data_IF_021953581248
#
_entry.id   IF_021953581248
#
_cell.length_a   1.000
_cell.length_b   1.000
_cell.length_c   1.000
_cell.angle_alpha   90.00
_cell.angle_beta   90.00
_cell.angle_gamma   90.00
#
_symmetry.space_group_name_H-M   'P 1'
#
loop_
_entity.id
_entity.type
_entity.pdbx_description
1 polymer ?
#
# COMPACT_ATOMS: atom_id res chain seq x y z
N UNK A 1 -25.93 -21.18 0.25
CA UNK A 1 -25.15 -20.46 0.89
C UNK A 1 -24.80 -21.30 1.60
N UNK A 2 -22.86 -21.27 1.73
CA UNK A 2 -22.38 -22.22 2.71
C UNK A 2 -21.53 -20.82 4.11
N UNK A 3 -21.78 -21.37 5.37
CA UNK A 3 -21.73 -20.92 6.36
C UNK A 3 -20.90 -21.50 7.60
N UNK A 4 -19.40 -21.00 7.66
CA UNK A 4 -18.64 -21.48 8.15
C UNK A 4 -17.93 -20.91 9.64
N UNK A 5 -18.20 -21.14 11.01
CA UNK A 5 -17.78 -20.65 11.71
C UNK A 5 -16.40 -21.81 12.84
N UNK A 6 -15.57 -20.05 12.81
CA UNK A 6 -14.27 -20.65 12.90
C UNK A 6 -14.46 -20.19 14.78
N UNK A 7 -14.56 -21.55 15.87
CA UNK A 7 -13.61 -21.61 17.26
C UNK A 7 -12.52 -21.34 17.22
N UNK A 8 -12.23 -20.77 18.85
CA UNK A 8 -11.26 -20.04 19.18
C UNK A 8 -10.26 -21.40 19.28
N UNK A 9 -9.15 -21.66 19.00
CA UNK A 9 -8.14 -22.90 18.73
C UNK A 9 -8.18 -23.11 17.54
N UNK A 10 -7.93 -24.53 17.56
CA UNK A 10 -7.42 -25.56 16.40
C UNK A 10 -8.41 -26.07 15.47
N UNK A 11 -8.93 -25.78 14.47
CA UNK A 11 -9.93 -26.04 13.53
C UNK A 11 -9.04 -27.01 12.39
N UNK A 12 -9.63 -28.57 12.32
CA UNK A 12 -9.75 -28.62 11.25
C UNK A 12 -10.27 -29.71 10.35
N UNK A 13 -9.83 -28.99 8.91
CA UNK A 13 -10.73 -29.06 7.86
C UNK A 13 -10.56 -30.19 7.08
N UNK A 14 -11.13 -31.64 7.46
CA UNK A 14 -10.72 -32.99 6.64
C UNK A 14 -12.20 -32.75 5.16
N UNK A 15 -11.47 -33.97 4.15
CA UNK A 15 -12.14 -34.20 3.41
C UNK A 15 -11.13 -34.76 1.93
N UNK A 16 -11.88 -35.51 1.16
CA UNK A 16 -11.37 -35.94 -0.34
C UNK A 16 -10.65 -34.48 -1.51
N UNK A 17 -9.81 -35.26 -2.09
CA UNK A 17 -9.17 -34.10 -2.89
C UNK A 17 -10.61 -33.36 -4.12
N UNK A 18 -10.91 -32.22 -4.25
CA UNK A 18 -12.12 -31.66 -4.62
C UNK A 18 -13.52 -31.42 -3.49
N UNK A 19 -13.17 -32.32 -2.91
CA UNK A 19 -14.79 -32.21 -1.66
C UNK A 19 -14.88 -30.84 -1.04
N UNK A 20 -14.23 -29.30 -1.38
CA UNK A 20 -14.64 -28.30 -1.33
C UNK A 20 -13.75 -27.31 -0.24
N UNK A 21 -12.40 -28.16 0.08
CA UNK A 21 -10.93 -27.44 0.96
C UNK A 21 -11.17 -26.58 -0.01
N UNK A 22 -10.41 -26.55 -1.52
CA UNK A 22 -9.59 -25.51 -2.21
C UNK A 22 -10.75 -24.36 -2.66
N UNK A 23 -12.08 -24.78 -2.62
CA UNK A 23 -13.12 -23.62 -2.60
C UNK A 23 -13.28 -22.86 -1.14
N UNK A 24 -13.08 -23.20 -0.30
CA UNK A 24 -13.20 -22.99 1.12
C UNK A 24 -11.89 -21.68 1.50
N UNK A 25 -10.81 -22.16 0.79
CA UNK A 25 -9.48 -21.86 0.65
C UNK A 25 -9.58 -20.50 -0.41
N UNK A 26 -9.79 -20.72 -1.53
CA UNK A 26 -10.57 -19.66 -2.11
C UNK A 26 -11.26 -18.72 -2.01
N UNK A 27 -12.05 -18.79 -1.51
CA UNK A 27 -13.09 -17.92 -0.55
C UNK A 27 -11.97 -16.78 0.64
N UNK A 28 -11.95 -17.47 1.77
CA UNK A 28 -11.04 -16.79 2.30
C UNK A 28 -10.03 -15.94 1.45
N UNK A 29 -9.19 -16.70 0.38
CA UNK A 29 -8.19 -15.80 -0.28
C UNK A 29 -8.62 -14.17 -0.97
N UNK A 30 -10.08 -14.91 -1.21
CA UNK A 30 -10.51 -13.85 -1.89
C UNK A 30 -11.01 -12.23 -1.23
N UNK A 31 -11.65 -12.83 0.56
CA UNK A 31 -11.75 -11.93 1.38
C UNK A 31 -10.52 -11.26 1.56
N UNK A 32 -9.23 -11.72 1.56
CA UNK A 32 -8.38 -11.06 2.00
C UNK A 32 -7.38 -10.39 0.96
N UNK A 33 -8.50 -10.33 -0.21
CA UNK A 33 -7.81 -8.91 -1.09
C UNK A 33 -7.26 -9.89 -2.30
N UNK A 34 -6.62 -11.33 -2.93
CA UNK A 34 -6.32 -11.75 -3.80
C UNK A 34 -7.07 -11.60 -5.08
N UNK A 35 -6.52 -11.11 -6.01
CA UNK A 35 -7.40 -11.52 -7.35
C UNK A 35 -8.21 -12.57 -7.41
N UNK A 36 -9.62 -12.37 -7.92
CA UNK A 36 -10.48 -13.28 -8.28
C UNK A 36 -10.07 -14.16 -9.50
N UNK A 37 -9.97 -15.53 -9.50
CA UNK A 37 -10.12 -16.51 -10.67
C UNK A 37 -11.61 -17.05 -11.27
N UNK A 38 -12.07 -15.85 -11.71
CA UNK A 38 -13.45 -15.57 -12.60
C UNK A 38 -13.92 -17.10 -13.41
N UNK A 39 -12.56 -18.00 -13.61
CA UNK A 39 -12.97 -19.20 -14.43
C UNK A 39 -13.45 -20.77 -13.15
N UNK A 40 -13.09 -20.34 -11.67
CA UNK A 40 -13.24 -20.94 -10.67
C UNK A 40 -14.72 -20.67 -10.18
N UNK A 41 -15.42 -19.80 -10.51
CA UNK A 41 -16.93 -19.35 -10.38
C UNK A 41 -17.83 -20.86 -10.49
N UNK A 42 -18.11 -21.16 -9.60
CA UNK A 42 -19.47 -22.60 -10.19
C UNK A 42 -20.41 -22.09 -10.79
N UNK A 43 -21.42 -20.87 -10.69
CA UNK A 43 -21.90 -20.17 -12.07
C UNK A 43 -21.55 -18.96 -12.34
N UNK A 44 -21.13 -18.94 -13.54
CA UNK A 44 -20.48 -17.75 -14.27
C UNK A 44 -21.54 -16.19 -14.58
N UNK A 45 -23.03 -17.02 -14.37
CA UNK A 45 -24.08 -15.59 -14.80
C UNK A 45 -24.19 -15.29 -13.28
N UNK A 46 -24.17 -15.50 -12.10
CA UNK A 46 -24.33 -15.42 -11.00
C UNK A 46 -23.63 -14.51 -9.81
N UNK A 47 -23.52 -13.48 -9.64
CA UNK A 47 -23.15 -12.59 -8.34
C UNK A 47 -23.10 -13.83 -7.83
N UNK A 48 -21.39 -13.38 -7.45
CA UNK A 48 -20.67 -14.65 -6.26
C UNK A 48 -20.30 -13.03 -5.13
N UNK A 49 -20.80 -13.30 -3.46
CA UNK A 49 -20.55 -12.87 -2.70
C UNK A 49 -19.75 -13.76 -1.86
N UNK A 50 -18.97 -13.45 -1.29
CA UNK A 50 -18.10 -13.61 0.15
C UNK A 50 -17.97 -12.68 0.99
N UNK A 51 -17.75 -13.22 2.19
CA UNK A 51 -18.12 -12.15 3.38
C UNK A 51 -17.55 -13.01 4.38
N UNK A 52 -16.86 -12.33 5.20
CA UNK A 52 -16.11 -12.51 6.68
C UNK A 52 -16.04 -11.60 7.07
N UNK A 53 -15.94 -12.44 8.78
CA UNK A 53 -16.66 -11.25 9.94
C UNK A 53 -15.26 -11.36 10.79
N UNK A 54 -14.82 -10.77 11.04
CA UNK A 54 -13.65 -10.70 12.32
C UNK A 54 -13.96 -9.99 13.59
N UNK A 55 -13.17 -10.76 14.86
CA UNK A 55 -13.51 -10.11 15.89
C UNK A 55 -11.88 -9.19 16.31
N UNK A 56 -12.15 -8.22 16.06
CA UNK A 56 -10.76 -7.48 16.25
C UNK A 56 -10.87 -6.50 18.11
N UNK A 57 -11.63 -7.28 18.75
CA UNK A 57 -11.55 -7.02 20.13
C UNK A 57 -10.40 -6.68 21.18
N UNK A 58 -9.73 -7.73 20.54
CA UNK A 58 -8.42 -7.82 21.59
C UNK A 58 -7.10 -6.90 20.79
N UNK A 59 -7.44 -6.52 19.39
CA UNK A 59 -6.42 -6.21 18.56
C UNK A 59 -6.19 -5.16 18.59
N UNK A 60 -4.88 -3.95 18.44
CA UNK A 60 -4.72 -2.79 18.53
C UNK A 60 -4.35 -1.88 16.88
N UNK A 61 -5.59 -1.96 16.07
CA UNK A 61 -5.53 -1.81 14.44
C UNK A 61 -5.83 -0.71 14.08
N UNK A 62 -6.49 -0.14 15.34
CA UNK A 62 -7.08 1.11 14.73
C UNK A 62 -6.33 2.45 14.06
N UNK A 63 -5.14 2.67 14.21
CA UNK A 63 -4.13 3.21 13.58
C UNK A 63 -4.22 2.64 11.97
N UNK A 64 -4.26 1.23 11.88
CA UNK A 64 -4.23 0.98 10.58
C UNK A 64 -5.23 1.38 9.98
N UNK A 65 -6.35 1.25 10.60
CA UNK A 65 -7.89 1.71 9.82
C UNK A 65 -7.76 3.20 9.52
N UNK A 66 -7.32 4.14 10.32
CA UNK A 66 -7.17 5.32 10.58
C UNK A 66 -6.29 5.60 9.27
N UNK A 67 -4.83 5.15 9.08
CA UNK A 67 -4.23 5.19 8.12
C UNK A 67 -4.81 4.52 6.24
N UNK A 68 -5.44 4.04 6.29
CA UNK A 68 -6.27 3.58 5.45
C UNK A 68 -7.79 4.16 5.50
N UNK A 69 -7.87 5.63 5.69
CA UNK A 69 -9.22 5.91 6.05
C UNK A 69 -9.99 4.86 5.83
N UNK A 70 -10.36 4.12 6.82
CA UNK A 70 -11.87 3.20 7.45
C UNK A 70 -12.53 3.33 8.33
N UNK A 71 -13.26 3.21 8.39
CA UNK A 71 -14.33 2.97 10.08
C UNK A 71 -13.98 2.24 10.52
N UNK A 72 -13.34 1.91 12.16
CA UNK A 72 -13.21 0.59 13.01
C UNK A 72 -14.49 0.48 13.71
N UNK A 73 -14.57 -0.76 13.79
CA UNK A 73 -15.46 -1.64 14.30
C UNK A 73 -15.02 -2.37 14.36
N UNK A 74 -14.69 -2.81 16.32
CA UNK A 74 -14.71 -4.22 16.80
C UNK A 74 -15.08 -5.35 16.09
N UNK A 75 -16.52 -5.48 15.93
CA UNK A 75 -16.56 -6.56 14.64
C UNK A 75 -16.48 -5.62 13.18
N UNK A 76 -15.68 -6.19 12.39
CA UNK A 76 -15.07 -5.86 11.21
C UNK A 76 -15.52 -6.74 10.56
N UNK A 77 -16.41 -6.50 9.23
CA UNK A 77 -17.05 -7.15 7.77
C UNK A 77 -16.28 -6.86 7.05
N UNK A 78 -15.63 -8.03 6.06
CA UNK A 78 -14.68 -7.63 4.89
C UNK A 78 -16.17 -8.34 4.18
N UNK A 79 -16.32 -8.08 2.74
CA UNK A 79 -17.32 -8.24 1.96
C UNK A 79 -16.71 -8.38 0.43
N UNK A 80 -16.57 -9.46 -0.46
CA UNK A 80 -16.38 -9.20 -2.00
C UNK A 80 -17.35 -9.66 -2.98
N UNK A 81 -17.63 -9.21 -3.67
CA UNK A 81 -18.26 -8.78 -4.81
C UNK A 81 -17.87 -9.54 -6.11
N UNK A 82 -18.18 -10.15 -6.44
CA UNK A 82 -17.88 -11.18 -7.88
C UNK A 82 -19.14 -10.96 -8.80
N UNK A 83 -18.86 -10.04 -9.84
CA UNK A 83 -20.07 -9.63 -10.72
C UNK A 83 -19.79 -10.73 -11.81
N UNK A 84 -20.82 -11.04 -13.22
CA UNK A 84 -20.79 -11.92 -13.99
C UNK A 84 -20.16 -11.23 -14.97
N UNK A 85 -19.56 -10.14 -15.54
CA UNK A 85 -18.92 -9.40 -16.13
C UNK A 85 -17.52 -9.10 -15.60
N UNK A 86 -17.05 -9.94 -14.97
CA UNK A 86 -15.82 -10.22 -14.28
C UNK A 86 -15.10 -8.87 -13.75
N UNK A 87 -16.18 -7.72 -13.31
CA UNK A 87 -15.96 -6.54 -12.10
C UNK A 87 -16.12 -7.50 -10.38
N UNK A 88 -15.04 -6.76 -9.96
CA UNK A 88 -14.91 -7.23 -8.39
C UNK A 88 -14.79 -5.63 -7.72
N UNK A 89 -15.81 -6.05 -6.85
CA UNK A 89 -15.69 -5.11 -5.69
C UNK A 89 -15.29 -5.63 -4.16
N UNK A 90 -14.56 -4.76 -3.05
CA UNK A 90 -14.29 -5.17 -2.12
C UNK A 90 -14.98 -3.97 -1.37
N UNK A 91 -15.70 -4.80 0.23
CA UNK A 91 -16.49 -3.61 1.05
C UNK A 91 -15.25 -4.03 2.21
N UNK A 92 -15.52 -2.75 3.33
CA UNK A 92 -15.19 -3.09 4.51
C UNK A 92 -16.10 -2.11 5.58
N UNK A 93 -17.04 -2.57 6.19
CA UNK A 93 -17.85 -2.09 7.25
C UNK A 93 -18.89 -1.37 6.23
N UNK A 94 -19.39 -2.13 4.76
CA UNK A 94 -20.27 -1.77 3.50
C UNK A 94 -18.87 -0.21 2.96
N UNK A 95 -17.96 0.44 3.38
CA UNK A 95 -17.61 1.09 2.85
C UNK A 95 -16.55 0.62 1.75
N UNK A 96 -17.03 1.33 0.64
CA UNK A 96 -15.79 0.70 -0.65
C UNK A 96 -14.48 0.84 -0.85
N UNK A 97 -14.13 -0.25 -1.04
CA UNK A 97 -11.93 -0.01 -0.66
C UNK A 97 -11.72 -0.08 -1.73
N UNK A 98 -10.25 -0.36 -2.41
CA UNK A 98 -9.10 -0.39 -3.36
C UNK A 98 -9.30 -1.95 -2.81
N UNK A 99 -8.81 -2.63 -3.76
CA UNK A 99 -7.99 -3.94 -3.53
C UNK A 99 -6.91 -4.42 -2.91
N UNK A 100 -6.04 -2.99 -3.32
CA UNK A 100 -4.74 -2.65 -2.44
C UNK A 100 -5.19 -2.33 -0.70
N UNK A 101 -6.11 -1.59 -0.25
CA UNK A 101 -5.85 -1.18 0.56
C UNK A 101 -6.46 -2.64 1.66
N UNK A 102 -7.52 -3.35 0.92
CA UNK A 102 -8.00 -4.35 1.49
C UNK A 102 -6.81 -5.11 1.34
N UNK A 103 -5.72 -5.23 0.71
CA UNK A 103 -4.39 -6.61 1.04
C UNK A 103 -3.56 -5.85 2.50
N UNK A 104 -3.33 -4.54 2.42
CA UNK A 104 -2.91 -3.99 3.13
C UNK A 104 -3.38 -4.44 4.77
N UNK A 105 -5.05 -4.16 5.01
CA UNK A 105 -5.28 -4.48 6.14
C UNK A 105 -5.74 -5.34 6.36
N UNK A 106 -5.71 -6.65 5.30
CA UNK A 106 -5.61 -7.94 5.33
C UNK A 106 -4.27 -8.75 6.09
N UNK A 107 -3.22 -8.22 5.23
CA UNK A 107 -1.69 -8.51 6.43
C UNK A 107 -1.88 -8.55 7.92
N UNK A 108 -2.78 -7.87 8.44
CA UNK A 108 -2.83 -7.93 10.01
C UNK A 108 -3.63 -8.79 10.51
N UNK A 109 -4.67 -9.35 9.93
CA UNK A 109 -5.95 -10.29 9.90
C UNK A 109 -5.88 -11.91 10.05
N UNK A 110 -4.79 -12.07 8.99
CA UNK A 110 -5.11 -13.66 8.64
C UNK A 110 -3.54 -13.80 8.13
N UNK A 111 -2.70 -14.63 8.43
CA UNK A 111 -1.39 -15.44 8.02
C UNK A 111 -2.02 -16.46 7.02
N UNK A 112 -1.70 -16.87 6.00
CA UNK A 112 -2.11 -17.71 5.22
C UNK A 112 -0.56 -18.74 4.52
N UNK A 113 -0.13 -19.80 4.58
CA UNK A 113 0.49 -20.82 4.93
C UNK A 113 -0.15 -21.54 3.84
N UNK A 114 0.48 -21.16 2.29
CA UNK A 114 0.18 -22.54 1.37
C UNK A 114 1.25 -23.00 0.85
N UNK A 115 1.14 -24.00 0.65
CA UNK A 115 2.29 -24.97 0.08
C UNK A 115 3.78 -24.23 -0.74
N UNK A 116 3.20 -22.82 -1.44
CA UNK A 116 4.09 -21.83 -2.46
C UNK A 116 4.58 -21.06 -1.39
N UNK A 117 3.86 -20.66 -0.02
CA UNK A 117 4.45 -19.49 -0.01
C UNK A 117 5.55 -19.22 1.35
N UNK A 118 6.74 -20.19 0.49
CA UNK A 118 8.35 -19.66 1.73
C UNK A 118 8.23 -17.96 0.80
N UNK A 119 7.63 -17.22 0.08
CA UNK A 119 8.57 -15.75 -0.36
C UNK A 119 8.72 -14.72 0.76
N UNK A 120 7.84 -14.92 2.32
CA UNK A 120 8.44 -14.20 3.53
C UNK A 120 9.29 -14.29 3.52
N UNK A 121 10.01 -15.63 3.82
CA UNK A 121 11.14 -16.18 4.38
C UNK A 121 12.04 -15.75 3.30
N UNK A 122 12.19 -15.50 2.08
CA UNK A 122 13.15 -14.97 1.27
C UNK A 122 13.34 -13.87 1.00
N UNK A 123 12.57 -12.92 1.98
CA UNK A 123 12.71 -10.96 1.68
C UNK A 123 13.73 -11.07 2.61
N UNK A 124 14.50 -10.48 1.96
CA UNK A 124 16.19 -9.66 2.63
C UNK A 124 16.26 -9.47 3.85
N UNK A 125 14.92 -8.43 4.33
CA UNK A 125 14.25 -8.19 5.73
C UNK A 125 13.92 -8.88 6.87
N UNK A 126 13.36 -10.08 6.25
CA UNK A 126 13.20 -11.29 7.60
C UNK A 126 14.03 -11.48 8.55
N UNK A 127 15.22 -11.97 7.85
CA UNK A 127 16.35 -12.48 9.29
C UNK A 127 16.31 -11.46 10.02
N UNK A 128 16.87 -9.94 9.67
CA UNK A 128 16.71 -8.51 10.25
C UNK A 128 15.45 -8.53 11.28
N UNK A 129 14.73 -8.88 10.69
CA UNK A 129 13.32 -8.25 11.67
C UNK A 129 12.94 -9.62 12.94
N UNK A 130 13.55 -11.00 12.35
CA UNK A 130 13.31 -12.39 13.57
C UNK A 130 14.60 -11.84 14.36
N UNK A 131 15.71 -10.98 14.12
CA UNK A 131 16.63 -11.09 15.04
C UNK A 131 16.64 -9.62 15.91
N UNK A 132 15.81 -8.82 15.52
CA UNK A 132 15.17 -7.28 16.37
C UNK A 132 14.31 -7.96 17.27
N UNK A 133 13.65 -8.72 16.79
CA UNK A 133 12.50 -9.50 17.83
C UNK A 133 12.66 -10.44 18.89
N UNK A 134 13.72 -11.15 18.44
CA UNK A 134 14.31 -11.69 19.66
C UNK A 134 15.80 -11.42 20.36
N UNK A 135 16.01 -10.27 19.97
CA UNK A 135 16.92 -9.26 20.86
C UNK A 135 16.02 -8.86 22.04
N UNK A 136 15.04 -8.60 21.47
CA UNK A 136 13.89 -7.48 22.21
C UNK A 136 14.51 -6.52 22.53
N UNK A 137 14.91 -5.48 21.22
CA UNK A 137 15.69 -3.80 20.93
C UNK A 137 14.77 -3.18 20.48
N UNK A 138 13.27 -3.15 20.75
CA UNK A 138 12.19 -2.94 20.01
C UNK A 138 12.46 -0.98 20.60
N UNK A 139 13.05 -0.58 21.36
CA UNK A 139 13.42 0.43 21.89
C UNK A 139 14.46 1.35 21.00
N UNK A 140 15.24 0.53 20.83
CA UNK A 140 16.46 1.00 20.12
C UNK A 140 16.06 1.14 18.60
N UNK A 141 14.93 0.32 18.31
CA UNK A 141 14.92 0.31 16.86
C UNK A 141 13.77 1.24 16.37
N UNK A 142 12.88 1.70 17.14
CA UNK A 142 12.55 2.99 17.52
C UNK A 142 12.98 4.20 17.14
N UNK A 143 13.85 4.10 18.02
CA UNK A 143 14.82 5.67 18.15
C UNK A 143 15.73 5.56 16.72
N UNK A 144 16.29 4.68 16.30
CA UNK A 144 17.07 4.47 14.92
C UNK A 144 15.83 5.05 13.93
N UNK A 145 14.84 4.38 13.80
CA UNK A 145 13.76 4.66 12.81
C UNK A 145 13.79 6.44 12.57
N UNK A 146 13.40 6.64 13.84
CA UNK A 146 12.97 7.92 14.00
C UNK A 146 14.33 8.87 13.44
N UNK A 147 15.15 8.32 13.57
CA UNK A 147 16.60 9.37 13.38
C UNK A 147 16.73 9.24 11.87
N UNK A 148 16.56 7.32 11.42
CA UNK A 148 16.63 7.44 10.02
C UNK A 148 16.23 7.99 9.05
N UNK A 149 14.60 8.83 9.38
CA UNK A 149 13.50 9.18 8.82
C UNK A 149 13.85 10.81 8.86
N UNK A 150 14.55 11.59 9.98
CA UNK A 150 14.95 12.80 9.81
C UNK A 150 16.14 12.95 8.69
N UNK A 151 16.98 11.91 9.14
CA UNK A 151 17.88 11.64 8.04
C UNK A 151 17.94 11.95 6.78
N UNK A 152 17.35 10.85 6.25
CA UNK A 152 16.36 11.60 5.33
C UNK A 152 15.47 12.24 4.66
N UNK A 153 14.76 13.00 5.41
CA UNK A 153 14.24 14.26 5.36
C UNK A 153 14.80 15.42 5.13
N UNK A 154 16.35 15.55 5.97
CA UNK A 154 17.45 16.43 5.76
C UNK A 154 18.23 16.09 4.64
N UNK A 155 18.41 15.34 4.24
CA UNK A 155 19.26 14.48 2.72
C UNK A 155 18.36 14.92 1.44
N UNK A 156 16.83 14.83 1.29
CA UNK A 156 16.63 15.30 0.49
C UNK A 156 16.00 17.16 -0.02
N UNK A 157 15.88 17.81 1.65
CA UNK A 157 16.24 19.36 1.82
C UNK A 157 17.70 19.70 1.29
N UNK A 158 18.68 18.83 1.89
CA UNK A 158 19.78 19.54 1.16
C UNK A 158 20.07 19.36 -0.70
N UNK A 159 20.02 18.41 -0.64
CA UNK A 159 19.96 18.06 -2.45
C UNK A 159 18.81 19.02 -3.08
N UNK A 160 17.92 19.67 -2.79
CA UNK A 160 16.57 20.66 -3.06
C UNK A 160 17.34 21.91 -3.11
N UNK A 161 17.81 22.36 -2.08
CA UNK A 161 18.63 23.34 -1.79
C UNK A 161 19.84 23.53 -2.73
N UNK A 162 20.53 22.58 -2.94
CA UNK A 162 21.91 22.51 -3.85
C UNK A 162 21.18 22.00 -5.33
N UNK A 163 20.46 22.12 -5.62
CA UNK A 163 19.82 22.28 -7.05
C UNK A 163 19.29 23.47 -7.07
N UNK A 164 18.69 24.49 -6.17
CA UNK A 164 18.02 25.43 -6.40
C UNK A 164 19.32 26.37 -6.86
N UNK A 165 20.80 25.92 -6.13
CA UNK A 165 21.67 27.10 -5.91
C UNK A 165 22.29 27.24 -7.27
N UNK A 166 22.77 25.98 -8.02
CA UNK A 166 23.03 25.72 -9.01
C UNK A 166 21.70 26.42 -10.10
N UNK A 167 20.95 26.08 -9.72
CA UNK A 167 20.00 26.74 -11.13
C UNK A 167 19.96 28.76 -11.05
N UNK A 168 20.83 29.03 -9.61
CA UNK A 168 20.26 30.57 -9.55
C UNK A 168 21.77 30.59 -9.82
N UNK A 169 22.79 30.18 -10.00
CA UNK A 169 24.28 30.74 -10.18
C UNK A 169 24.25 30.05 -12.00
N UNK A 170 23.45 29.61 -12.23
CA UNK A 170 23.44 29.30 -13.77
C UNK A 170 22.68 30.52 -14.70
N UNK A 171 21.07 31.01 -13.57
CA UNK A 171 20.34 32.19 -14.33
C UNK A 171 21.29 33.58 -13.77
N UNK A 172 22.10 33.21 -12.90
CA UNK A 172 22.99 34.84 -12.64
C UNK A 172 24.28 34.81 -14.15
N UNK A 173 24.75 33.89 -14.08
CA UNK A 173 25.87 34.19 -15.20
C UNK A 173 25.03 34.43 -16.27
N UNK A 174 24.01 33.59 -17.15
CA UNK A 174 23.05 34.28 -18.26
C UNK A 174 22.92 35.92 -18.06
N UNK A 175 22.03 35.80 -17.07
CA UNK A 175 21.69 37.38 -16.94
C UNK A 175 23.14 38.50 -16.78
N UNK A 176 24.51 38.12 -16.69
CA UNK A 176 25.43 39.13 -16.58
C UNK A 176 25.82 38.92 -17.85
N UNK A 177 25.41 37.81 -18.86
CA UNK A 177 25.97 37.88 -20.28
C UNK A 177 25.00 39.41 -20.72
N UNK A 178 23.50 38.58 -20.70
CA UNK A 178 22.83 39.73 -21.18
C UNK A 178 22.71 40.87 -20.73
N UNK A 179 23.12 41.10 -19.67
CA UNK A 179 23.48 42.62 -19.45
C UNK A 179 24.47 43.47 -20.19
N UNK A 180 25.94 42.57 -20.07
CA UNK A 180 26.95 42.93 -20.66
C UNK A 180 26.39 43.00 -22.47
N UNK A 181 25.83 42.09 -22.94
CA UNK A 181 25.84 42.80 -24.64
C UNK A 181 23.85 43.74 -24.78
N UNK A 182 23.75 43.86 -23.74
CA UNK A 182 22.77 45.34 -23.31
C UNK A 182 23.76 46.81 -23.05
N UNK A 183 24.60 46.72 -22.44
CA UNK A 183 25.79 47.96 -22.39
C UNK A 183 26.23 48.15 -23.42
N UNK A 184 27.12 47.08 -24.38
CA UNK A 184 27.43 47.14 -25.33
C UNK A 184 26.88 47.46 -26.51
N UNK A 185 25.43 47.22 -26.71
CA UNK A 185 24.78 48.02 -27.95
C UNK A 185 24.65 49.21 -27.43
N UNK A 186 24.74 50.22 -26.82
CA UNK A 186 23.96 51.64 -26.23
C UNK A 186 23.05 51.91 -26.45
N UNK A 187 22.03 51.07 -26.21
CA UNK A 187 21.11 51.18 -26.78
C UNK A 187 20.22 52.65 -26.60
N UNK A 188 20.28 53.86 -27.31
CA UNK A 188 19.58 55.51 -26.84
C UNK A 188 17.60 55.36 -27.58
N UNK A 189 17.21 56.32 -26.37
CA UNK A 189 16.25 56.86 -26.67
C UNK A 189 15.48 56.66 -28.12
N UNK A 190 14.49 56.39 -29.01
CA UNK A 190 14.24 56.54 -30.21
C UNK A 190 14.90 55.90 -31.45
N UNK A 191 16.38 55.02 -31.24
CA UNK A 191 16.58 54.07 -32.11
C UNK A 191 15.57 53.04 -32.84
N UNK A 192 14.34 53.09 -32.09
CA UNK A 192 13.50 52.07 -32.93
C UNK A 192 12.53 52.63 -34.52
N UNK A 193 12.99 53.90 -34.66
CA UNK A 193 12.50 54.87 -35.68
C UNK A 193 12.89 54.57 -37.18
N UNK A 194 14.48 53.97 -36.93
CA UNK A 194 15.10 54.10 -38.43
C UNK A 194 14.77 52.26 -39.28
N UNK A 195 14.18 51.90 -38.29
CA UNK A 195 14.10 50.16 -38.58
C UNK A 195 13.07 49.38 -39.30
N UNK A 196 11.72 50.50 -39.14
CA UNK A 196 10.42 50.99 -39.67
C UNK A 196 11.00 51.52 -40.82
#
# INVERSE_FOLDING_TARGET
>A
ALEVHFSSGMTCITGETGAGKSILLGGLSLVLGKRADLSALFQPDKKCVVEAVFDLTDYTLKEVFDELDLDYQSETIIRRELLPQGKSRAFVNDTPVLLQSLEQLSAHLVDIHSQNDTQILLQDSYPIMLLDALAKNENDLVSYQTQLKEYLKLDRHLQQLSDEQSKADQNFELNEFLWQELEAAQLKEGMEKPLE
#
